data_IF_105831779766
#
_entry.id   IF_105831779766
#
_cell.length_a   1.000
_cell.length_b   1.000
_cell.length_c   1.000
_cell.angle_alpha   90.00
_cell.angle_beta   90.00
_cell.angle_gamma   90.00
#
_symmetry.space_group_name_H-M   'P 1'
#
loop_
_entity.id
_entity.type
_entity.pdbx_description
1 polymer ?
#
# COMPACT_ATOMS: atom_id res chain seq x y z
N UNK A 1 6.14 7.20 -6.45
CA UNK A 1 6.35 7.37 -7.91
C UNK A 1 7.07 7.31 -8.24
N UNK A 2 8.06 8.26 -7.88
CA UNK A 2 9.90 7.99 -8.23
C UNK A 2 10.20 6.76 -8.71
N UNK A 3 10.43 5.36 -7.88
CA UNK A 3 10.55 3.78 -8.11
C UNK A 3 9.77 2.90 -9.00
N UNK A 4 8.77 3.53 -9.52
CA UNK A 4 7.82 2.69 -10.19
C UNK A 4 7.64 3.35 -11.75
N UNK A 5 8.08 4.66 -11.62
CA UNK A 5 8.89 5.29 -12.82
C UNK A 5 10.51 5.01 -13.18
N UNK A 6 11.10 4.99 -12.70
CA UNK A 6 12.82 4.17 -12.57
C UNK A 6 12.53 3.18 -13.09
N UNK A 7 11.68 2.06 -12.56
CA UNK A 7 11.69 1.24 -13.01
C UNK A 7 11.14 0.67 -14.99
N UNK A 8 10.13 1.75 -15.10
CA UNK A 8 9.40 2.31 -16.76
C UNK A 8 10.48 2.30 -17.23
N UNK A 9 11.26 3.25 -16.87
CA UNK A 9 12.02 3.94 -17.66
C UNK A 9 13.13 2.99 -18.21
N UNK A 10 13.68 2.59 -17.11
CA UNK A 10 14.82 1.09 -17.62
C UNK A 10 14.51 0.16 -18.26
N UNK A 11 13.01 -0.43 -18.08
CA UNK A 11 12.06 -1.44 -18.93
C UNK A 11 11.78 -0.65 -20.38
N UNK A 12 11.55 0.48 -20.21
CA UNK A 12 11.47 0.74 -21.97
C UNK A 12 12.39 1.53 -22.43
N UNK A 13 13.91 1.54 -21.92
CA UNK A 13 14.80 1.98 -22.93
C UNK A 13 16.09 0.77 -22.77
N UNK A 14 15.77 0.00 -22.31
CA UNK A 14 16.52 -1.46 -22.69
C UNK A 14 15.77 -1.85 -24.22
N UNK A 15 16.68 -2.28 -25.07
CA UNK A 15 15.72 -2.37 -26.35
C UNK A 15 15.71 -3.70 -26.86
N UNK A 16 14.17 -3.35 -27.25
CA UNK A 16 13.24 -5.12 -26.65
C UNK A 16 13.00 -6.00 -27.85
N UNK A 17 14.26 -6.72 -28.47
CA UNK A 17 13.73 -7.84 -28.82
C UNK A 17 13.39 -8.82 -28.07
N UNK A 18 12.53 -9.11 -28.01
CA UNK A 18 12.23 -10.80 -26.63
C UNK A 18 11.59 -9.90 -25.45
N UNK A 19 11.49 -9.02 -24.85
CA UNK A 19 11.10 -8.65 -23.05
C UNK A 19 9.77 -8.62 -22.51
N UNK A 20 8.92 -8.65 -23.81
CA UNK A 20 7.11 -8.46 -23.48
C UNK A 20 7.00 -8.86 -21.94
N UNK A 21 7.36 -10.04 -21.39
CA UNK A 21 6.67 -10.72 -20.40
C UNK A 21 7.52 -9.71 -19.16
N UNK A 22 8.33 -9.28 -19.19
CA UNK A 22 9.53 -8.35 -18.12
C UNK A 22 8.66 -7.04 -17.63
N UNK A 23 8.62 -6.17 -19.16
CA UNK A 23 8.46 -5.07 -19.55
C UNK A 23 6.74 -5.13 -18.97
N UNK A 24 5.92 -5.88 -19.50
CA UNK A 24 4.10 -5.97 -19.54
C UNK A 24 4.08 -6.12 -17.72
N UNK A 25 4.95 -7.03 -17.30
CA UNK A 25 4.64 -7.42 -15.80
C UNK A 25 4.85 -5.86 -14.99
N UNK A 26 6.26 -5.49 -14.83
CA UNK A 26 6.51 -3.89 -14.80
C UNK A 26 5.28 -2.87 -15.12
N UNK A 27 4.70 -2.94 -15.85
CA UNK A 27 4.02 -1.75 -16.48
C UNK A 27 2.48 -2.19 -15.41
N UNK A 28 1.98 -3.64 -15.62
CA UNK A 28 0.80 -4.27 -14.48
C UNK A 28 1.11 -3.01 -13.16
N UNK A 29 1.95 -3.70 -12.73
CA UNK A 29 2.73 -3.14 -11.03
C UNK A 29 2.54 -1.75 -11.26
N UNK A 30 3.13 -1.24 -11.46
CA UNK A 30 3.25 0.13 -12.18
C UNK A 30 1.44 0.99 -11.80
N UNK A 31 0.74 0.31 -12.94
CA UNK A 31 -0.55 0.95 -13.27
C UNK A 31 -1.24 0.58 -11.81
N UNK A 32 -1.24 -0.53 -11.34
CA UNK A 32 -2.06 -1.37 -10.05
C UNK A 32 -1.59 -0.29 -9.08
N UNK A 33 -0.23 -0.02 -8.87
CA UNK A 33 0.43 0.51 -7.62
C UNK A 33 -0.07 2.20 -7.75
N UNK A 34 -0.09 3.24 -8.93
CA UNK A 34 -0.44 3.93 -9.48
C UNK A 34 -2.30 4.43 -9.09
N UNK A 35 -2.86 3.28 -9.38
CA UNK A 35 -4.30 2.95 -8.97
C UNK A 35 -4.94 2.95 -7.70
N UNK A 36 -3.81 2.41 -6.96
CA UNK A 36 -3.91 2.29 -5.60
C UNK A 36 -3.94 3.27 -4.70
N UNK A 37 -2.64 4.13 -4.83
CA UNK A 37 -2.21 5.02 -4.59
C UNK A 37 -3.41 6.29 -4.88
N UNK A 38 -4.36 6.54 -6.10
CA UNK A 38 -5.09 7.85 -6.39
C UNK A 38 -6.43 7.23 -5.43
N UNK A 39 -6.62 5.46 -5.43
CA UNK A 39 -7.47 5.48 -4.85
C UNK A 39 -7.63 5.76 -3.12
N UNK A 40 -6.32 5.02 -2.64
CA UNK A 40 -6.29 5.74 -1.25
C UNK A 40 -5.99 7.64 -0.93
N UNK A 41 -5.71 8.10 -1.79
CA UNK A 41 -6.44 9.55 -1.62
C UNK A 41 -7.66 10.46 -2.36
N UNK A 42 -8.06 9.44 -2.96
CA UNK A 42 -9.73 9.65 -2.93
C UNK A 42 -10.19 9.61 -1.48
N UNK A 43 -10.04 8.36 -1.30
CA UNK A 43 -10.77 7.69 0.15
C UNK A 43 -10.72 8.45 1.58
N UNK A 44 -9.39 9.11 1.24
CA UNK A 44 -8.80 10.08 2.34
C UNK A 44 -9.46 11.79 1.88
N UNK A 45 -8.87 12.23 0.98
CA UNK A 45 -10.25 13.28 0.71
C UNK A 45 -11.51 13.23 0.62
N UNK A 46 -11.98 12.11 0.90
CA UNK A 46 -13.60 12.07 0.87
C UNK A 46 -13.67 11.45 2.35
N UNK A 47 -13.30 10.98 2.94
CA UNK A 47 -13.13 10.81 4.31
C UNK A 47 -12.95 11.64 5.48
N UNK A 48 -12.14 13.10 4.88
CA UNK A 48 -11.74 13.92 5.76
C UNK A 48 -12.50 14.46 6.71
N UNK A 49 -12.47 14.55 7.73
CA UNK A 49 -13.61 15.51 8.47
C UNK A 49 -13.19 16.39 8.49
N UNK A 50 -12.32 17.35 7.97
CA UNK A 50 -12.32 18.66 8.41
C UNK A 50 -11.99 19.42 6.96
N UNK A 51 -13.21 19.94 6.61
CA UNK A 51 -13.15 21.31 5.46
C UNK A 51 -12.57 22.25 6.21
N UNK A 52 -11.72 22.77 5.60
CA UNK A 52 -11.21 24.16 6.24
C UNK A 52 -11.66 25.21 6.45
N UNK A 53 -13.20 25.51 6.08
CA UNK A 53 -14.10 26.40 6.02
C UNK A 53 -14.56 26.36 7.44
N UNK A 54 -14.77 25.23 8.46
CA UNK A 54 -15.53 24.63 9.05
C UNK A 54 -14.61 25.04 10.34
N UNK A 55 -13.51 24.70 10.44
CA UNK A 55 -12.36 24.93 11.16
C UNK A 55 -12.23 26.52 11.89
N UNK A 56 -12.36 27.40 11.00
CA UNK A 56 -12.24 28.47 10.90
C UNK A 56 -13.18 29.11 11.83
N UNK A 57 -14.24 28.54 11.53
CA UNK A 57 -16.09 29.11 12.34
C UNK A 57 -15.97 28.67 13.79
N UNK A 58 -15.37 27.08 13.76
CA UNK A 58 -15.91 26.55 15.10
C UNK A 58 -14.32 25.84 15.69
N UNK A 59 -13.14 26.14 15.58
CA UNK A 59 -11.71 25.94 15.84
C UNK A 59 -11.95 25.52 17.13
N UNK A 60 -12.18 26.85 18.32
CA UNK A 60 -12.41 26.85 19.54
C UNK A 60 -13.09 25.42 20.13
N UNK A 61 -14.44 25.35 19.83
CA UNK A 61 -15.75 24.26 20.03
C UNK A 61 -14.76 22.82 19.70
N UNK A 62 -14.03 22.94 18.95
CA UNK A 62 -13.82 21.56 17.82
C UNK A 62 -12.07 21.01 18.74
N UNK A 63 -11.43 22.36 19.03
CA UNK A 63 -10.28 21.62 20.18
C UNK A 63 -10.97 21.07 21.46
N UNK A 64 -11.65 21.83 21.85
CA UNK A 64 -12.67 21.94 23.19
C UNK A 64 -13.10 20.51 23.36
N UNK A 65 -13.94 19.45 22.19
CA UNK A 65 -14.36 18.28 22.10
C UNK A 65 -13.36 17.81 21.85
N UNK A 66 -12.42 17.85 20.83
CA UNK A 66 -11.38 16.98 21.10
C UNK A 66 -10.47 16.52 22.27
N UNK A 67 -10.12 17.66 23.19
CA UNK A 67 -9.90 17.22 24.32
C UNK A 67 -10.67 16.66 25.43
N UNK A 68 -11.72 16.25 25.15
CA UNK A 68 -13.02 15.59 25.96
C UNK A 68 -12.75 13.87 25.10
N UNK A 69 -11.94 13.62 24.29
CA UNK A 69 -12.37 12.32 24.12
C UNK A 69 -13.50 11.88 23.38
N UNK A 70 -14.67 12.85 22.74
CA UNK A 70 -15.68 13.04 22.25
C UNK A 70 -16.45 13.37 21.49
N UNK A 71 -15.17 12.87 20.28
CA UNK A 71 -15.68 13.06 19.04
C UNK A 71 -15.16 11.72 18.60
N UNK A 72 -15.94 10.99 19.11
CA UNK A 72 -16.87 9.91 17.95
C UNK A 72 -17.35 10.61 16.59
N UNK A 73 -16.15 10.37 15.53
CA UNK A 73 -16.20 10.86 14.57
C UNK A 73 -17.61 10.69 13.27
N UNK A 74 -18.75 10.78 13.80
CA UNK A 74 -19.72 10.70 12.80
C UNK A 74 -20.21 9.84 12.34
N UNK A 75 -20.60 8.50 13.06
CA UNK A 75 -21.77 7.62 12.50
C UNK A 75 -22.41 7.97 11.34
N UNK A 76 -22.15 7.78 10.06
CA UNK A 76 -22.46 7.85 8.89
C UNK A 76 -22.38 6.39 7.97
N UNK A 77 -22.97 5.30 8.52
CA UNK A 77 -23.10 4.01 7.61
C UNK A 77 -24.48 3.62 8.40
N UNK A 78 -25.37 4.04 8.73
CA UNK A 78 -26.82 3.48 8.88
C UNK A 78 -26.94 1.99 7.76
N UNK A 79 -26.22 2.03 6.72
CA UNK A 79 -26.45 0.33 5.99
C UNK A 79 -25.73 -0.22 5.70
N UNK A 80 -24.46 0.17 6.05
CA UNK A 80 -23.51 -1.00 5.91
C UNK A 80 -23.93 -1.02 8.00
N UNK A 81 -23.54 -0.71 8.68
CA UNK A 81 -24.10 -1.19 9.70
C UNK A 81 -24.93 -2.11 10.18
N UNK A 82 -26.29 -1.78 9.29
CA UNK A 82 -27.21 -3.06 9.31
C UNK A 82 -27.12 -4.38 8.26
N UNK A 83 -26.21 -4.14 7.11
CA UNK A 83 -25.93 -4.92 6.13
C UNK A 83 -24.86 -5.93 6.92
N UNK A 84 -23.70 -5.36 7.65
CA UNK A 84 -23.11 -6.16 8.69
C UNK A 84 -23.89 -6.75 9.35
N UNK A 85 -24.42 -6.11 10.27
CA UNK A 85 -25.11 -6.61 11.54
C UNK A 85 -26.31 -8.23 11.03
N UNK A 86 -26.06 -8.49 9.70
CA UNK A 86 -26.81 -9.58 9.33
C UNK A 86 -26.33 -10.57 9.07
N UNK A 87 -25.16 -10.11 8.45
CA UNK A 87 -24.20 -10.97 7.82
C UNK A 87 -23.47 -11.92 9.30
N UNK A 88 -22.97 -10.86 10.07
CA UNK A 88 -22.87 -11.53 11.48
C UNK A 88 -23.85 -12.22 12.26
N UNK A 89 -25.07 -12.13 12.30
CA UNK A 89 -25.93 -12.88 13.04
C UNK A 89 -26.16 -14.30 12.32
N UNK A 90 -26.08 -14.19 10.89
CA UNK A 90 -26.23 -15.20 9.67
C UNK A 90 -24.76 -15.90 10.07
N UNK A 91 -23.62 -15.68 10.29
CA UNK A 91 -22.73 -16.47 10.57
C UNK A 91 -22.46 -16.86 12.26
N UNK A 92 -22.49 -16.07 12.81
CA UNK A 92 -22.97 -16.95 14.41
C UNK A 92 -23.75 -18.06 13.79
N UNK A 93 -24.41 -17.85 13.71
CA UNK A 93 -25.98 -18.92 13.36
C UNK A 93 -25.44 -20.19 13.27
N UNK A 94 -25.10 -19.88 11.61
CA UNK A 94 -24.12 -21.07 11.07
C UNK A 94 -22.98 -21.61 11.49
N UNK A 95 -22.01 -20.98 12.11
CA UNK A 95 -21.04 -21.38 12.92
C UNK A 95 -21.28 -22.17 14.75
N UNK A 96 -22.37 -21.57 15.25
CA UNK A 96 -23.34 -22.29 16.41
C UNK A 96 -23.98 -23.98 15.83
N UNK A 97 -24.38 -23.71 14.74
CA UNK A 97 -24.82 -25.13 14.31
C UNK A 97 -24.11 -26.28 14.12
N UNK A 98 -23.02 -25.66 13.23
CA UNK A 98 -21.75 -26.33 12.76
C UNK A 98 -20.87 -27.04 14.31
N UNK A 99 -20.99 -26.11 14.74
CA UNK A 99 -19.65 -26.52 16.22
C UNK A 99 -20.91 -27.93 16.99
N UNK A 100 -22.30 -27.14 16.92
CA UNK A 100 -22.97 -28.71 17.63
C UNK A 100 -22.82 -29.67 17.16
N UNK A 101 -23.09 -29.81 15.74
CA UNK A 101 -23.00 -30.82 14.44
C UNK A 101 -21.83 -31.57 15.23
N UNK A 102 -20.15 -31.13 15.25
CA UNK A 102 -19.41 -32.27 15.34
C UNK A 102 -19.06 -32.64 16.45
N UNK A 103 -18.77 -33.82 16.92
CA UNK A 103 -18.38 -34.75 18.06
C UNK A 103 -17.84 -34.15 19.07
N UNK A 104 -17.39 -33.00 19.46
CA UNK A 104 -16.44 -32.53 20.59
C UNK A 104 -17.12 -32.80 22.16
N UNK A 105 -16.15 -32.81 23.03
CA UNK A 105 -16.25 -32.73 24.00
C UNK A 105 -16.56 -31.51 24.80
N UNK A 106 -17.51 -31.45 25.47
CA UNK A 106 -17.60 -29.51 26.01
C UNK A 106 -18.67 -28.69 24.75
N UNK A 107 -19.12 -29.36 23.99
CA UNK A 107 -20.04 -28.53 23.05
C UNK A 107 -20.36 -27.08 23.31
N UNK A 108 -20.98 -27.25 23.95
CA UNK A 108 -22.11 -26.23 24.20
C UNK A 108 -21.45 -25.01 24.88
N UNK A 109 -20.69 -25.57 26.14
CA UNK A 109 -19.64 -23.90 26.11
C UNK A 109 -18.62 -23.51 25.13
N UNK A 110 -18.17 -24.54 24.44
CA UNK A 110 -17.32 -24.01 23.19
C UNK A 110 -18.18 -22.57 22.39
N UNK A 111 -19.17 -23.42 21.67
CA UNK A 111 -20.02 -22.31 21.27
C UNK A 111 -20.50 -21.17 21.69
N UNK A 112 -21.05 -21.07 23.06
CA UNK A 112 -20.98 -19.91 23.94
C UNK A 112 -20.04 -18.92 23.31
N UNK A 113 -18.70 -20.00 23.53
CA UNK A 113 -17.06 -18.90 24.33
C UNK A 113 -17.22 -18.84 22.56
N UNK A 114 -17.45 -19.18 21.57
CA UNK A 114 -17.34 -18.91 20.15
C UNK A 114 -18.04 -17.80 19.92
N UNK A 115 -19.53 -18.12 20.23
CA UNK A 115 -20.17 -16.76 19.93
C UNK A 115 -20.05 -15.26 20.49
N UNK A 116 -19.98 -15.43 21.58
CA UNK A 116 -19.31 -14.44 22.61
C UNK A 116 -18.12 -13.65 21.91
N UNK A 117 -17.33 -14.48 21.72
CA UNK A 117 -16.11 -13.61 20.87
C UNK A 117 -16.28 -13.08 19.59
N UNK A 118 -17.08 -13.82 18.75
CA UNK A 118 -17.36 -13.37 17.52
C UNK A 118 -18.34 -12.16 17.55
N UNK A 119 -19.26 -12.06 18.44
CA UNK A 119 -19.89 -10.59 18.76
C UNK A 119 -19.14 -9.36 19.22
N UNK A 120 -18.13 -9.97 20.28
CA UNK A 120 -17.47 -8.90 20.49
C UNK A 120 -16.70 -8.28 19.53
N UNK A 121 -15.94 -9.56 18.47
CA UNK A 121 -14.92 -8.85 17.33
C UNK A 121 -16.31 -8.12 16.69
N UNK A 122 -16.94 -8.45 16.03
CA UNK A 122 -17.90 -8.19 15.44
C UNK A 122 -18.34 -6.52 15.73
N UNK A 123 -19.14 -6.50 17.06
CA UNK A 123 -19.31 -5.10 17.51
C UNK A 123 -17.55 -4.14 17.19
N UNK A 124 -16.62 -4.74 17.47
CA UNK A 124 -15.37 -3.79 17.23
C UNK A 124 -14.83 -3.39 15.99
N UNK A 125 -15.66 -4.89 14.62
CA UNK A 125 -15.29 -4.33 13.37
C UNK A 125 -16.71 -3.19 12.86
N UNK A 126 -18.05 -3.04 13.11
CA UNK A 126 -18.76 -2.34 12.97
C UNK A 126 -18.11 -0.54 13.42
N UNK A 127 -17.42 -0.90 15.10
CA UNK A 127 -16.87 0.47 15.40
C UNK A 127 -15.80 1.13 14.68
N UNK A 128 -15.00 0.70 13.58
CA UNK A 128 -14.46 0.76 12.75
C UNK A 128 -15.01 1.91 11.83
N UNK A 129 -14.12 2.91 11.32
CA UNK A 129 -14.44 4.12 10.54
C UNK A 129 -14.32 4.10 9.05
N UNK A 130 -15.12 3.90 8.30
CA UNK A 130 -15.21 3.81 6.78
C UNK A 130 -13.40 3.62 6.26
N UNK A 131 -13.11 4.86 6.29
CA UNK A 131 -11.11 4.67 6.20
C UNK A 131 -10.69 3.32 6.64
N UNK A 132 -10.94 2.75 7.95
CA UNK A 132 -9.96 1.75 8.55
C UNK A 132 -11.00 0.28 7.94
N UNK A 133 -12.26 0.51 7.28
CA UNK A 133 -12.47 -0.53 6.43
C UNK A 133 -11.97 -0.71 5.43
N UNK A 134 -12.06 0.36 4.84
CA UNK A 134 -11.42 0.36 3.07
C UNK A 134 -9.74 -0.14 3.72
N UNK A 135 -9.28 0.23 4.03
CA UNK A 135 -7.67 0.33 4.16
C UNK A 135 -7.67 -1.02 4.53
N UNK A 136 -8.11 -2.01 5.42
CA UNK A 136 -8.23 -3.05 5.76
C UNK A 136 -8.79 -4.29 5.07
N UNK A 137 -9.79 -3.92 4.29
CA UNK A 137 -10.25 -4.95 3.37
C UNK A 137 -10.10 -4.95 2.02
N UNK A 138 -9.88 -3.90 1.69
CA UNK A 138 -9.30 -3.36 0.03
C UNK A 138 -8.22 -2.99 -0.44
N UNK A 139 -7.60 -1.97 0.57
CA UNK A 139 -6.18 -1.75 0.51
C UNK A 139 -5.11 -2.83 0.79
N UNK A 140 -4.96 -3.26 2.07
CA UNK A 140 -4.16 -4.23 2.51
C UNK A 140 -4.28 -5.48 1.33
N UNK A 141 -5.34 -5.74 1.45
CA UNK A 141 -4.91 -7.53 0.47
C UNK A 141 -4.61 -6.86 -0.96
N UNK A 142 -5.15 -5.66 -1.40
CA UNK A 142 -4.75 -5.39 -2.75
C UNK A 142 -3.10 -4.96 -3.35
N UNK A 143 -2.74 -4.12 -1.81
CA UNK A 143 -1.02 -4.45 -1.33
C UNK A 143 -0.15 -5.61 -1.34
N UNK A 144 -0.82 -6.63 -0.47
CA UNK A 144 -0.14 -7.71 -0.10
C UNK A 144 -0.27 -8.21 -1.53
N UNK A 145 -0.93 -8.51 -2.18
CA UNK A 145 -1.02 -8.84 -3.83
C UNK A 145 -0.23 -8.41 -5.15
N UNK A 146 0.03 -7.23 -4.98
CA UNK A 146 0.92 -5.87 -5.57
C UNK A 146 2.35 -6.94 -5.09
N UNK A 147 2.91 -6.62 -3.88
CA UNK A 147 3.87 -6.89 -3.28
C UNK A 147 4.47 -8.35 -3.73
N UNK A 148 3.56 -9.29 -3.94
CA UNK A 148 4.08 -10.58 -4.06
C UNK A 148 3.91 -10.77 -5.97
N UNK A 149 2.96 -9.98 -6.67
CA UNK A 149 3.67 -9.94 -7.37
C UNK A 149 4.98 -8.92 -8.35
N UNK A 150 5.37 -8.02 -7.55
CA UNK A 150 6.23 -7.92 -7.63
C UNK A 150 8.01 -8.77 -7.33
N UNK A 151 7.23 -9.19 -6.29
CA UNK A 151 8.83 -10.24 -5.94
C UNK A 151 8.43 -11.71 -6.77
N UNK A 152 7.53 -11.66 -7.27
CA UNK A 152 7.08 -12.86 -8.33
C UNK A 152 8.10 -12.20 -9.57
N UNK A 153 8.19 -11.03 -10.17
CA UNK A 153 9.00 -10.42 -10.99
C UNK A 153 10.08 -10.34 -10.95
N UNK A 154 10.70 -10.35 -10.15
CA UNK A 154 11.89 -10.34 -9.51
C UNK A 154 12.86 -11.97 -9.71
N UNK A 155 12.06 -12.24 -8.83
CA UNK A 155 12.21 -14.09 -8.94
C UNK A 155 12.32 -14.49 -10.45
N UNK A 156 11.30 -14.40 -11.19
CA UNK A 156 11.59 -14.70 -12.56
C UNK A 156 12.75 -14.20 -13.38
N UNK A 157 13.48 -12.94 -13.03
CA UNK A 157 13.91 -12.54 -13.73
C UNK A 157 15.45 -13.41 -13.25
N UNK A 158 15.65 -13.39 -11.81
CA UNK A 158 16.89 -13.97 -11.69
C UNK A 158 17.10 -15.22 -12.00
N UNK A 159 15.94 -16.14 -11.51
CA UNK A 159 16.05 -17.25 -12.61
C UNK A 159 16.17 -17.50 -13.87
N UNK A 160 15.89 -16.81 -14.44
CA UNK A 160 15.43 -16.44 -15.99
C UNK A 160 14.65 -16.67 -16.93
N UNK A 161 13.51 -17.48 -15.97
CA UNK A 161 12.19 -17.79 -16.11
C UNK A 161 11.57 -17.28 -17.03
N UNK A 162 11.61 -15.90 -16.99
CA UNK A 162 11.32 -14.74 -18.65
C UNK A 162 11.99 -15.22 -19.84
N UNK A 163 13.23 -16.33 -19.73
CA UNK A 163 13.90 -16.66 -20.78
C UNK A 163 13.43 -17.61 -21.76
N UNK A 164 12.26 -17.88 -22.06
CA UNK A 164 11.27 -18.98 -22.85
C UNK A 164 10.55 -17.95 -24.33
N UNK A 165 10.72 -18.85 -25.07
CA UNK A 165 10.17 -18.63 -26.40
C UNK A 165 8.72 -17.31 -26.30
N UNK A 166 8.11 -18.50 -25.32
CA UNK A 166 6.87 -17.41 -24.96
C UNK A 166 6.71 -16.06 -24.72
N UNK A 167 7.59 -16.18 -23.65
CA UNK A 167 7.59 -14.35 -22.75
C UNK A 167 8.25 -13.51 -23.82
N UNK A 168 9.38 -13.91 -24.67
CA UNK A 168 10.20 -13.49 -25.68
C UNK A 168 8.85 -13.27 -27.17
N UNK A 169 8.12 -13.77 -27.47
CA UNK A 169 7.50 -13.97 -28.31
C UNK A 169 6.10 -13.02 -28.50
N UNK A 170 6.51 -12.21 -27.80
CA UNK A 170 5.55 -10.91 -27.40
C UNK A 170 3.83 -11.55 -27.45
N UNK A 171 3.25 -12.20 -26.45
CA UNK A 171 1.81 -12.84 -26.67
C UNK A 171 1.42 -11.63 -25.51
N UNK A 172 1.70 -10.09 -25.52
CA UNK A 172 0.83 -9.23 -25.45
C UNK A 172 0.52 -8.28 -26.33
N UNK A 173 0.86 -8.75 -27.62
CA UNK A 173 0.96 -8.11 -28.45
C UNK A 173 -0.23 -8.84 -29.96
N UNK A 174 -1.12 -8.55 -30.33
CA UNK A 174 -2.62 -8.92 -31.11
C UNK A 174 -1.92 -10.15 -32.57
N UNK A 175 -0.40 -9.54 -32.83
CA UNK A 175 0.11 -9.76 -34.02
C UNK A 175 1.23 -10.82 -33.75
N UNK A 176 1.47 -11.33 -32.72
CA UNK A 176 2.72 -11.90 -32.00
C UNK A 176 4.10 -11.18 -32.47
N UNK A 177 4.81 -11.55 -31.66
CA UNK A 177 6.90 -10.79 -32.21
C UNK A 177 7.21 -11.81 -32.76
N UNK A 178 8.06 -10.91 -33.95
CA UNK A 178 9.57 -12.06 -34.29
C UNK A 178 10.73 -12.02 -33.23
N UNK A 179 11.13 -12.80 -33.31
CA UNK A 179 12.06 -13.91 -32.65
C UNK A 179 13.33 -13.82 -33.79
N UNK A 180 14.53 -13.35 -32.94
CA UNK A 180 16.08 -13.59 -33.86
C UNK A 180 16.11 -14.05 -32.82
N UNK A 181 17.09 -15.48 -33.30
CA UNK A 181 17.75 -16.25 -32.72
C UNK A 181 19.26 -16.55 -32.61
N UNK A 182 19.45 -15.27 -33.38
CA UNK A 182 20.84 -14.98 -33.87
C UNK A 182 21.52 -13.98 -32.82
N UNK A 183 20.16 -13.47 -32.26
CA UNK A 183 21.16 -11.55 -31.41
C UNK A 183 20.08 -11.85 -30.21
N UNK A 184 18.93 -12.51 -29.75
CA UNK A 184 18.51 -12.70 -28.93
C UNK A 184 19.51 -12.25 -27.00
N UNK A 185 21.02 -13.25 -27.46
CA UNK A 185 21.71 -13.12 -25.92
C UNK A 185 23.03 -12.24 -26.57
N UNK A 186 23.37 -11.30 -27.59
CA UNK A 186 23.81 -10.94 -27.97
C UNK A 186 24.24 -9.56 -28.98
N UNK A 187 23.85 -8.44 -28.04
CA UNK A 187 23.87 -7.46 -28.60
C UNK A 187 25.11 -6.60 -29.10
N UNK A 188 25.41 -6.77 -30.64
CA UNK A 188 27.07 -6.74 -30.96
C UNK A 188 27.25 -4.85 -31.14
N UNK A 189 26.65 -3.72 -30.02
CA UNK A 189 26.73 -2.58 -29.80
C UNK A 189 26.97 -2.76 -28.64
N UNK A 190 28.59 -1.89 -28.65
CA UNK A 190 28.97 -1.76 -27.01
C UNK A 190 28.57 -0.71 -26.20
N UNK A 191 27.79 0.04 -27.30
CA UNK A 191 27.37 0.72 -26.24
C UNK A 191 25.80 0.50 -25.61
N UNK A 192 25.08 -0.38 -26.02
CA UNK A 192 24.02 -0.94 -24.82
C UNK A 192 24.76 -1.24 -23.21
N UNK A 193 26.01 -1.49 -23.42
CA UNK A 193 26.47 -1.55 -22.26
C UNK A 193 26.92 -0.25 -21.22
N UNK A 194 26.77 1.02 -22.20
CA UNK A 194 26.92 2.21 -21.44
C UNK A 194 25.73 2.63 -21.21
N UNK A 195 24.73 2.60 -21.97
CA UNK A 195 23.25 2.82 -21.88
C UNK A 195 22.75 2.15 -20.59
N UNK A 196 23.02 0.98 -20.48
CA UNK A 196 22.19 -0.12 -19.35
C UNK A 196 23.25 0.68 -17.83
N UNK A 197 24.63 0.71 -18.06
CA UNK A 197 25.14 1.28 -16.57
C UNK A 197 24.47 2.56 -16.58
N UNK A 198 24.56 3.38 -17.36
CA UNK A 198 24.07 4.96 -16.71
C UNK A 198 22.34 4.79 -16.80
N UNK A 199 21.51 4.30 -17.29
CA UNK A 199 19.96 4.01 -16.84
C UNK A 199 20.37 3.20 -15.12
N UNK A 200 21.11 2.73 -15.03
CA UNK A 200 20.61 1.92 -13.22
C UNK A 200 21.53 2.40 -12.82
N UNK A 201 22.26 3.39 -12.79
CA UNK A 201 23.34 4.39 -12.07
C UNK A 201 21.94 5.63 -11.97
N UNK A 202 21.53 6.32 -13.10
CA UNK A 202 20.37 7.30 -12.50
C UNK A 202 19.11 6.53 -11.64
N UNK A 203 18.67 5.51 -11.96
CA UNK A 203 17.75 5.19 -10.93
C UNK A 203 17.94 4.56 -9.57
N UNK A 204 19.47 3.76 -9.70
CA UNK A 204 19.29 3.48 -8.08
C UNK A 204 19.42 4.73 -7.49
N UNK A 205 20.15 6.23 -8.06
CA UNK A 205 20.56 7.12 -7.34
C UNK A 205 19.41 7.67 -7.20
N UNK A 206 18.69 8.27 -8.23
CA UNK A 206 17.10 8.47 -7.56
C UNK A 206 16.38 8.16 -6.97
N UNK A 207 15.97 6.93 -6.86
CA UNK A 207 14.87 5.97 -6.11
C UNK A 207 15.96 6.14 -4.23
N UNK A 208 17.51 6.11 -4.32
CA UNK A 208 18.29 6.14 -3.03
C UNK A 208 18.08 7.76 -2.01
N UNK A 209 18.40 8.53 -3.26
CA UNK A 209 18.20 10.02 -2.81
C UNK A 209 16.25 10.43 -2.25
N UNK A 210 15.80 9.65 -3.14
CA UNK A 210 14.22 9.74 -2.68
C UNK A 210 13.63 9.07 -1.77
N UNK A 211 13.93 7.90 -1.40
CA UNK A 211 13.93 7.17 -0.21
C UNK A 211 14.48 7.78 0.97
N UNK A 212 15.82 7.77 1.25
CA UNK A 212 16.33 8.53 1.94
C UNK A 212 15.42 10.12 2.78
N UNK A 213 14.96 10.82 1.59
CA UNK A 213 14.23 11.68 1.63
C UNK A 213 12.63 11.55 2.81
N UNK A 214 12.04 10.35 2.04
CA UNK A 214 10.77 10.02 2.72
C UNK A 214 11.01 9.52 4.07
N UNK A 215 12.80 8.69 4.64
CA UNK A 215 12.80 8.55 5.48
C UNK A 215 12.69 9.65 6.59
N UNK A 216 13.69 10.69 6.35
CA UNK A 216 14.06 11.82 6.77
C UNK A 216 12.55 12.40 7.14
N UNK A 217 11.80 12.56 6.32
CA UNK A 217 10.46 13.11 6.66
C UNK A 217 9.69 12.53 7.19
N UNK A 218 9.56 11.41 7.11
CA UNK A 218 8.75 10.50 7.91
C UNK A 218 9.13 10.41 9.68
N UNK A 219 10.65 10.71 9.80
CA UNK A 219 11.46 10.52 10.71
C UNK A 219 10.93 11.99 11.85
N UNK A 220 10.96 13.18 11.23
CA UNK A 220 10.02 14.25 11.28
C UNK A 220 8.70 14.44 11.89
N UNK A 221 8.00 14.00 11.35
CA UNK A 221 6.77 13.54 11.55
C UNK A 221 5.70 12.45 12.07
N UNK A 222 7.06 11.41 12.85
CA UNK A 222 6.69 10.22 12.99
C UNK A 222 5.87 10.46 14.60
N UNK A 223 6.22 11.64 15.65
CA UNK A 223 5.83 11.94 16.57
C UNK A 223 4.20 12.31 16.66
N UNK A 224 3.57 12.66 15.59
CA UNK A 224 2.44 12.90 14.71
C UNK A 224 1.31 11.97 15.36
N UNK A 225 2.06 10.74 14.89
CA UNK A 225 1.26 9.27 14.96
C UNK A 225 1.18 8.80 16.54
N UNK A 226 1.63 9.06 17.27
CA UNK A 226 1.64 8.63 18.57
C UNK A 226 0.57 9.52 19.78
N UNK A 227 -0.14 7.92 20.03
CA UNK A 227 -1.45 8.67 20.93
C UNK A 227 -1.24 9.29 22.27
N UNK A 228 -0.32 8.67 23.05
CA UNK A 228 0.49 8.82 24.37
C UNK A 228 0.83 11.00 24.25
N UNK A 229 0.43 11.39 25.37
CA UNK A 229 1.28 12.66 24.70
C UNK A 229 2.26 13.41 25.15
N UNK A 230 2.58 12.71 26.61
CA UNK A 230 4.09 12.52 26.65
C UNK A 230 5.04 12.17 25.85
N UNK A 231 4.88 11.22 24.91
CA UNK A 231 5.97 10.36 23.94
C UNK A 231 6.00 11.47 22.69
N UNK A 232 4.74 11.85 22.41
CA UNK A 232 4.50 12.83 21.52
C UNK A 232 5.58 13.78 21.61
N UNK A 233 5.57 14.53 23.06
CA UNK A 233 6.30 15.75 23.19
C UNK A 233 7.84 15.56 23.31
N UNK A 234 8.34 13.88 23.98
CA UNK A 234 9.29 14.12 23.61
C UNK A 234 10.30 13.63 22.37
N UNK A 235 9.19 12.93 21.92
CA UNK A 235 9.45 13.11 20.52
C UNK A 235 9.64 14.05 19.16
N UNK A 236 8.72 15.49 19.68
CA UNK A 236 8.96 16.56 19.08
C UNK A 236 10.24 17.05 19.57
N UNK A 237 10.58 17.29 20.59
CA UNK A 237 12.16 17.57 21.26
C UNK A 237 13.38 17.30 20.49
N UNK A 238 12.77 15.66 20.66
CA UNK A 238 13.89 14.70 19.52
C UNK A 238 14.11 15.32 17.90
N UNK A 239 12.78 15.58 17.19
CA UNK A 239 13.06 16.33 16.53
C UNK A 239 13.31 17.82 15.98
N UNK A 240 13.11 18.57 17.34
CA UNK A 240 13.73 19.47 17.43
C UNK A 240 14.94 19.77 17.62
N UNK A 241 16.09 18.77 17.95
CA UNK A 241 17.19 18.45 18.11
C UNK A 241 17.86 18.25 16.77
N UNK A 242 17.28 17.09 15.84
CA UNK A 242 17.25 16.37 14.78
C UNK A 242 17.39 17.34 13.42
N UNK A 243 16.15 17.85 13.59
CA UNK A 243 16.31 19.30 12.51
C UNK A 243 17.13 20.40 12.68
N UNK A 244 18.14 20.84 13.83
CA UNK A 244 18.72 21.07 14.10
C UNK A 244 20.39 21.09 12.93
N UNK A 245 20.32 19.63 13.49
CA UNK A 245 21.56 18.92 12.41
C UNK A 245 21.39 18.63 11.09
N UNK A 246 20.27 18.60 10.73
CA UNK A 246 19.71 18.48 9.57
C UNK A 246 19.52 19.95 8.65
N UNK A 247 18.90 20.85 9.42
CA UNK A 247 19.14 22.07 8.75
C UNK A 247 19.89 22.76 7.42
N UNK A 248 21.29 22.22 7.78
CA UNK A 248 22.34 22.33 6.48
C UNK A 248 21.92 22.07 5.37
N UNK A 249 21.32 21.05 5.50
CA UNK A 249 20.53 20.09 4.02
C UNK A 249 19.72 21.08 3.25
N UNK A 250 19.01 21.38 4.22
CA UNK A 250 17.78 22.43 3.33
C UNK A 250 18.41 23.90 2.98
N UNK A 251 19.15 24.53 3.23
CA UNK A 251 19.49 25.48 2.60
C UNK A 251 20.84 25.49 1.17
N UNK A 252 21.26 24.39 1.18
CA UNK A 252 21.93 24.11 0.12
C UNK A 252 20.99 24.03 -1.29
N UNK A 253 19.56 24.11 -1.35
CA UNK A 253 18.41 23.89 -2.88
C UNK A 253 17.34 25.29 -2.96
N UNK A 254 18.49 26.27 -2.27
CA UNK A 254 17.98 27.51 -2.52
C UNK A 254 18.80 28.69 -4.11
#
# INVERSE_FOLDING_TARGET
>A
AGTAGGGFILSYFTPTVGLSCRSGGYMIFGLVTTFLMLAELFVWWYTSPIRPDKIRKHGAQYVRALSRGTISLAQSTSFVGRALQRVGDVGVAVCTFTILRLPLRQREEKAKRFAERWQNHFKRVQNMTVRQWVERWLFTPLEAFNLCFVVYLLFAQTTGAFQNCWCQSSPWSSIGGYLDFTQWKVANNADVARYWIEGTAISCTVMGVGTIYLVIEWCLQAHLSTENYEDAMRGLKNVRRFRRFTFWVSQSSA
#
